data_IF_405058030029
#
_entry.id   IF_405058030029
#
_cell.length_a   1.000
_cell.length_b   1.000
_cell.length_c   1.000
_cell.angle_alpha   90.00
_cell.angle_beta   90.00
_cell.angle_gamma   90.00
#
_symmetry.space_group_name_H-M   'P 1'
#
loop_
_entity.id
_entity.type
_entity.pdbx_description
1 polymer ?
#
# COMPACT_ATOMS: atom_id res chain seq x y z
N UNK A 1 3.94 8.31 -21.76
CA UNK A 1 4.76 6.61 -21.16
C UNK A 1 5.58 6.41 -22.10
N UNK A 2 6.59 5.46 -22.24
CA UNK A 2 7.80 5.05 -22.74
C UNK A 2 8.21 3.71 -22.85
N UNK A 3 7.34 3.13 -24.42
CA UNK A 3 7.65 1.49 -24.14
C UNK A 3 9.41 1.66 -24.33
N UNK A 4 9.80 0.35 -23.82
CA UNK A 4 11.28 0.08 -24.20
C UNK A 4 11.64 -1.46 -24.01
N UNK A 5 13.20 -1.72 -24.42
CA UNK A 5 13.30 -3.25 -24.37
C UNK A 5 13.69 -3.92 -22.93
N UNK A 6 13.64 -4.51 -22.76
CA UNK A 6 13.41 -5.88 -21.99
C UNK A 6 15.06 -5.45 -20.48
N UNK A 7 16.16 -4.90 -22.16
CA UNK A 7 17.53 -4.80 -21.07
C UNK A 7 17.52 -3.10 -20.68
N UNK A 8 16.76 -2.55 -21.40
CA UNK A 8 16.91 -1.00 -21.26
C UNK A 8 15.59 -1.04 -19.78
N UNK A 9 14.89 -1.85 -19.61
CA UNK A 9 13.98 -1.99 -18.51
C UNK A 9 14.66 -2.10 -17.42
N UNK A 10 15.28 -3.36 -17.24
CA UNK A 10 15.96 -4.03 -16.28
C UNK A 10 17.17 -3.12 -15.75
N UNK A 11 17.44 -2.04 -16.93
CA UNK A 11 18.97 -1.16 -16.69
C UNK A 11 18.38 0.47 -16.25
N UNK A 12 17.22 0.44 -16.07
CA UNK A 12 16.07 1.54 -16.14
C UNK A 12 16.81 2.22 -14.71
N UNK A 13 17.04 3.72 -14.91
CA UNK A 13 17.47 4.46 -13.72
C UNK A 13 16.69 5.82 -13.11
N UNK A 14 16.08 5.89 -11.66
CA UNK A 14 15.61 6.70 -11.60
C UNK A 14 14.76 6.59 -9.94
N UNK A 15 13.97 7.42 -9.61
CA UNK A 15 13.56 6.96 -8.11
C UNK A 15 11.74 6.19 -7.90
N UNK A 16 12.22 5.05 -8.23
CA UNK A 16 10.94 4.52 -8.46
C UNK A 16 10.15 4.53 -7.26
N UNK A 17 8.87 4.62 -7.65
CA UNK A 17 7.52 4.60 -7.07
C UNK A 17 6.62 3.48 -6.62
N UNK A 18 6.06 2.73 -8.27
CA UNK A 18 5.06 1.71 -8.35
C UNK A 18 5.69 1.24 -9.40
N UNK A 19 5.23 0.08 -9.64
CA UNK A 19 4.61 -1.36 -10.38
C UNK A 19 3.31 -1.83 -10.45
N UNK A 20 3.29 -2.02 -11.78
CA UNK A 20 1.57 -2.77 -11.90
C UNK A 20 1.86 -3.92 -13.47
N UNK A 21 1.04 -4.56 -13.73
CA UNK A 21 0.99 -5.65 -15.21
C UNK A 21 -0.39 -5.21 -15.61
N UNK A 22 -0.32 -5.40 -16.77
CA UNK A 22 -2.05 -6.05 -17.50
C UNK A 22 -1.77 -6.98 -18.35
N UNK A 23 -2.66 -7.36 -19.19
CA UNK A 23 -2.46 -8.62 -19.92
C UNK A 23 -1.42 -8.23 -20.98
N UNK A 24 -0.81 -7.63 -21.24
CA UNK A 24 0.51 -7.80 -22.40
C UNK A 24 1.95 -6.98 -21.87
N UNK A 25 1.63 -6.06 -21.01
CA UNK A 25 2.46 -5.22 -20.38
C UNK A 25 2.58 -5.19 -19.19
N UNK A 26 4.16 -4.80 -18.53
CA UNK A 26 4.68 -4.67 -17.13
C UNK A 26 4.88 -2.80 -17.20
N UNK A 27 4.36 -2.03 -15.88
CA UNK A 27 4.55 -0.83 -15.78
C UNK A 27 4.99 -0.32 -15.22
N UNK A 28 6.33 0.21 -14.94
CA UNK A 28 6.76 1.04 -14.13
C UNK A 28 7.05 2.44 -13.92
N UNK A 29 6.67 3.28 -12.70
CA UNK A 29 6.45 4.47 -12.36
C UNK A 29 7.77 5.00 -12.17
N UNK A 30 8.26 6.65 -12.06
CA UNK A 30 9.48 6.96 -11.84
C UNK A 30 8.95 8.49 -11.45
N UNK A 31 9.50 8.99 -10.44
CA UNK A 31 9.30 10.39 -10.18
C UNK A 31 10.57 11.22 -11.15
N UNK A 32 9.95 11.97 -11.75
CA UNK A 32 8.86 13.12 -11.25
C UNK A 32 7.64 12.52 -11.96
N UNK A 33 7.37 11.73 -12.53
CA UNK A 33 5.96 11.07 -13.00
C UNK A 33 6.33 10.25 -14.65
N UNK A 34 7.64 10.02 -14.71
CA UNK A 34 7.85 9.41 -16.00
C UNK A 34 7.66 7.48 -15.96
N UNK A 35 6.21 7.54 -16.87
CA UNK A 35 5.63 5.81 -16.73
C UNK A 35 6.60 5.26 -18.24
N UNK A 36 7.41 4.07 -18.04
CA UNK A 36 8.06 3.38 -18.99
C UNK A 36 7.22 1.74 -18.60
N UNK A 37 7.13 1.63 -19.85
CA UNK A 37 6.68 0.05 -20.36
C UNK A 37 7.36 -0.77 -20.70
N UNK A 38 7.09 -2.17 -20.39
CA UNK A 38 7.85 -3.39 -21.27
C UNK A 38 6.93 -4.42 -21.48
N UNK A 39 7.30 -4.94 -22.90
CA UNK A 39 6.12 -6.32 -23.19
C UNK A 39 6.49 -7.44 -22.59
N UNK A 40 5.38 -8.24 -21.58
CA UNK A 40 5.89 -9.23 -21.59
C UNK A 40 5.73 -10.52 -22.15
N UNK A 41 7.03 -11.21 -21.64
CA UNK A 41 7.49 -12.19 -22.97
C UNK A 41 7.10 -13.71 -21.54
N UNK A 42 5.94 -14.56 -22.72
CA UNK A 42 5.53 -15.57 -21.82
C UNK A 42 5.15 -15.51 -20.35
N UNK A 43 4.68 -14.15 -19.85
CA UNK A 43 4.45 -13.64 -18.80
C UNK A 43 5.44 -13.10 -18.41
N UNK A 44 6.36 -12.83 -18.66
CA UNK A 44 7.71 -12.44 -17.65
C UNK A 44 8.28 -11.21 -18.14
N UNK A 45 8.54 -10.81 -17.40
CA UNK A 45 9.45 -9.32 -17.48
C UNK A 45 10.92 -9.77 -15.92
N UNK A 46 11.59 -8.52 -16.73
CA UNK A 46 13.23 -8.47 -15.62
C UNK A 46 12.25 -8.33 -14.47
N UNK A 47 13.20 -8.67 -13.71
CA UNK A 47 12.92 -8.36 -12.18
C UNK A 47 13.75 -6.51 -12.61
N UNK A 48 12.98 -6.08 -11.39
CA UNK A 48 13.72 -4.52 -11.03
C UNK A 48 15.07 -4.63 -9.47
N UNK A 49 15.75 -4.30 -9.28
CA UNK A 49 16.15 -4.41 -7.87
C UNK A 49 16.08 -3.16 -7.02
N UNK A 50 14.85 -2.17 -7.23
CA UNK A 50 15.05 -1.00 -6.51
C UNK A 50 14.46 -1.54 -5.00
N UNK A 51 14.86 -1.08 -3.95
CA UNK A 51 14.12 -1.12 -2.46
C UNK A 51 11.98 -0.70 -2.90
N UNK A 52 11.83 -2.45 -2.21
CA UNK A 52 9.81 -1.96 -2.26
C UNK A 52 9.68 -2.37 -3.74
N UNK A 53 10.26 -2.66 -4.69
CA UNK A 53 10.27 -3.62 -6.31
C UNK A 53 9.21 -4.93 -6.05
N UNK A 54 9.98 -5.56 -4.58
CA UNK A 54 9.83 -6.96 -4.46
C UNK A 54 8.09 -7.08 -3.89
N UNK A 55 7.85 -6.11 -3.60
CA UNK A 55 6.21 -5.88 -3.18
C UNK A 55 5.52 -5.84 -4.25
N UNK A 56 5.52 -5.45 -5.23
CA UNK A 56 4.96 -4.91 -6.58
C UNK A 56 5.18 -6.28 -7.30
N UNK A 57 6.66 -6.78 -7.41
CA UNK A 57 6.46 -7.42 -8.09
C UNK A 57 5.42 -9.11 -8.30
N UNK A 58 5.75 -9.40 -6.39
CA UNK A 58 5.03 -10.56 -5.69
C UNK A 58 3.47 -10.32 -5.78
N UNK A 59 2.87 -9.09 -6.10
CA UNK A 59 1.62 -8.65 -6.51
C UNK A 59 1.54 -8.70 -7.91
N UNK A 60 1.93 -8.37 -9.08
CA UNK A 60 2.10 -8.84 -10.07
C UNK A 60 1.66 -10.30 -10.03
N UNK A 61 2.71 -11.12 -9.86
CA UNK A 61 2.61 -12.22 -9.63
C UNK A 61 0.97 -13.18 -9.15
N UNK A 62 0.48 -12.46 -7.58
CA UNK A 62 -0.06 -12.86 -7.24
C UNK A 62 -1.77 -12.62 -8.38
N UNK A 63 -2.00 -11.35 -8.55
CA UNK A 63 -3.07 -10.64 -9.01
C UNK A 63 -3.01 -11.01 -10.56
N UNK A 64 -1.86 -10.93 -11.38
CA UNK A 64 -2.15 -11.84 -12.27
C UNK A 64 -1.20 -12.57 -13.51
N UNK A 65 -0.41 -13.53 -12.55
CA UNK A 65 -0.12 -14.73 -12.93
C UNK A 65 1.60 -14.03 -13.35
N UNK A 66 1.57 -13.04 -13.58
CA UNK A 66 3.45 -12.28 -14.35
C UNK A 66 4.07 -12.51 -13.31
N UNK A 67 5.78 -13.13 -14.05
CA UNK A 67 6.71 -13.19 -13.15
C UNK A 67 7.60 -12.61 -13.30
N UNK A 68 8.31 -11.64 -12.21
CA UNK A 68 9.66 -11.05 -12.53
C UNK A 68 10.90 -12.36 -12.73
N UNK A 69 11.57 -12.43 -14.23
CA UNK A 69 12.93 -12.99 -14.23
C UNK A 69 14.13 -12.65 -13.18
N UNK A 70 14.84 -13.55 -12.96
CA UNK A 70 15.69 -13.00 -11.87
C UNK A 70 15.38 -13.03 -10.07
N UNK A 71 14.00 -12.79 -10.24
CA UNK A 71 13.61 -12.42 -8.93
C UNK A 71 13.32 -13.66 -8.10
N UNK A 72 14.26 -13.39 -6.47
CA UNK A 72 14.39 -14.54 -5.81
C UNK A 72 13.27 -14.80 -4.61
N UNK A 73 12.77 -13.45 -4.32
CA UNK A 73 11.57 -13.79 -3.68
C UNK A 73 9.98 -14.07 -4.25
N UNK A 74 9.96 -15.35 -4.20
CA UNK A 74 8.64 -16.32 -4.86
C UNK A 74 7.17 -16.12 -4.18
N UNK A 75 7.55 -15.69 -2.58
CA UNK A 75 6.24 -15.78 -1.78
C UNK A 75 4.99 -14.96 -1.81
N UNK A 76 3.82 -15.08 -1.23
CA UNK A 76 2.91 -14.53 -2.08
C UNK A 76 2.81 -13.40 -1.40
N UNK A 77 2.11 -11.69 -1.60
CA UNK A 77 1.79 -10.46 -1.47
C UNK A 77 0.82 -10.83 -0.40
N UNK A 78 -0.28 -11.26 -1.48
CA UNK A 78 -1.53 -10.82 -0.29
C UNK A 78 -2.44 -12.48 -0.63
N UNK A 79 -2.14 -13.27 -1.66
CA UNK A 79 -2.79 -14.64 -1.62
C UNK A 79 -2.55 -15.72 -0.07
N UNK A 80 -2.38 -15.40 0.68
CA UNK A 80 -1.75 -16.27 1.76
C UNK A 80 -2.28 -17.52 2.33
N UNK A 81 -3.61 -17.68 2.16
CA UNK A 81 -4.58 -18.86 1.69
C UNK A 81 -5.83 -19.14 1.28
N UNK A 82 -4.69 -19.64 -0.48
CA UNK A 82 -5.05 -19.55 -1.65
C UNK A 82 -5.76 -21.17 -1.44
N UNK A 83 -5.89 -22.02 -0.69
CA UNK A 83 -6.16 -23.51 -0.85
C UNK A 83 -7.40 -23.00 -0.61
N UNK A 84 -8.84 -24.24 -1.27
CA UNK A 84 -10.18 -23.27 -1.43
C UNK A 84 -10.68 -24.02 0.09
N UNK A 85 -9.98 -25.01 0.67
CA UNK A 85 -10.66 -25.34 2.13
C UNK A 85 -9.67 -24.52 3.23
N UNK A 86 -9.27 -23.45 3.03
CA UNK A 86 -8.24 -22.70 3.74
C UNK A 86 -6.85 -23.05 4.47
N UNK A 87 -6.12 -24.52 3.36
CA UNK A 87 -5.66 -24.90 4.27
C UNK A 87 -4.07 -24.78 3.98
N UNK A 88 -3.62 -23.60 3.53
CA UNK A 88 -2.39 -23.85 3.24
C UNK A 88 -1.90 -23.25 4.41
N UNK A 89 -0.09 -23.86 4.15
CA UNK A 89 0.72 -23.68 5.46
C UNK A 89 0.88 -22.63 5.75
N UNK A 90 0.78 -22.08 7.04
CA UNK A 90 0.99 -21.23 7.61
C UNK A 90 2.44 -20.07 7.17
N UNK A 91 2.61 -18.68 6.65
CA UNK A 91 3.47 -18.42 6.55
C UNK A 91 5.14 -18.76 7.17
N UNK A 92 5.96 -19.18 6.72
CA UNK A 92 7.35 -19.80 7.55
C UNK A 92 8.17 -18.10 7.27
N UNK A 93 8.99 -17.91 8.65
CA UNK A 93 9.79 -17.17 8.51
C UNK A 93 11.09 -17.46 8.90
N UNK A 94 12.37 -17.70 7.86
CA UNK A 94 13.40 -18.31 8.14
C UNK A 94 14.40 -17.02 9.11
N UNK A 95 15.03 -18.07 10.00
CA UNK A 95 15.91 -17.88 11.67
C UNK A 95 17.36 -17.53 10.74
N UNK A 96 18.02 -16.48 11.19
CA UNK A 96 19.22 -16.05 10.97
C UNK A 96 19.54 -17.66 11.99
N UNK A 97 20.58 -18.08 10.97
CA UNK A 97 21.51 -18.71 11.62
C UNK A 97 22.53 -18.16 12.57
N UNK A 98 22.11 -17.49 13.00
CA UNK A 98 23.06 -16.74 14.09
C UNK A 98 22.82 -17.04 15.58
N UNK A 99 24.55 -17.65 16.30
CA UNK A 99 23.84 -17.84 17.63
C UNK A 99 23.19 -16.89 18.52
N UNK A 100 22.21 -17.13 19.69
CA UNK A 100 21.43 -16.29 20.56
C UNK A 100 20.29 -15.40 19.70
N UNK A 101 20.22 -15.52 18.31
CA UNK A 101 18.93 -15.16 17.90
C UNK A 101 18.05 -15.97 18.13
N UNK A 102 16.92 -15.07 18.89
CA UNK A 102 15.07 -16.09 18.70
C UNK A 102 14.46 -15.06 17.83
N UNK A 103 13.33 -15.64 17.65
CA UNK A 103 11.86 -14.67 17.18
C UNK A 103 11.05 -14.33 17.72
N UNK A 104 10.36 -13.08 17.65
CA UNK A 104 8.96 -12.70 18.48
C UNK A 104 8.18 -12.32 17.35
N UNK A 105 7.22 -12.90 17.79
CA UNK A 105 5.85 -12.97 16.31
C UNK A 105 4.86 -11.85 16.80
N UNK A 106 4.89 -11.15 16.06
CA UNK A 106 3.44 -10.02 16.16
C UNK A 106 2.43 -10.12 14.66
N UNK A 107 1.07 -10.94 15.23
CA UNK A 107 -0.16 -10.17 14.36
C UNK A 107 0.00 -12.10 13.96
N UNK A 108 -0.49 -12.49 12.79
CA UNK A 108 -1.48 -11.25 11.85
C UNK A 108 -2.56 -10.58 12.25
N UNK A 109 -3.71 -11.10 13.61
CA UNK A 109 -3.86 -10.21 14.00
C UNK A 109 -3.77 -9.66 15.20
N UNK A 110 -3.72 -8.34 15.78
CA UNK A 110 -3.31 -7.73 16.93
C UNK A 110 -4.15 -7.17 17.90
N UNK A 111 -3.97 -6.98 18.93
CA UNK A 111 -4.81 -6.83 20.27
C UNK A 111 -5.51 -5.26 19.96
N UNK A 112 -4.89 -4.56 18.96
CA UNK A 112 -5.11 -3.16 18.75
C UNK A 112 -5.73 -2.89 17.27
N UNK A 113 -6.51 -1.43 17.04
CA UNK A 113 -7.62 -1.41 15.85
C UNK A 113 -6.55 -0.76 15.08
N UNK A 114 -5.53 -2.09 14.27
CA UNK A 114 -4.14 -1.14 13.51
C UNK A 114 -4.85 -2.38 12.21
N UNK A 115 -4.08 -2.37 10.89
CA UNK A 115 -4.23 -3.09 9.74
C UNK A 115 -3.28 -4.17 9.95
N UNK A 116 -4.21 -5.32 9.65
CA UNK A 116 -3.38 -6.50 10.05
C UNK A 116 -2.05 -6.93 9.29
N UNK A 117 -1.24 -7.63 9.52
CA UNK A 117 0.24 -7.88 9.40
C UNK A 117 0.90 -8.62 10.15
N UNK A 118 1.51 -9.41 9.51
CA UNK A 118 2.46 -10.84 10.03
C UNK A 118 3.65 -10.60 10.11
N UNK A 119 4.37 -9.82 11.22
CA UNK A 119 5.66 -9.67 11.80
C UNK A 119 6.45 -10.43 12.11
N UNK A 120 8.05 -10.81 11.88
CA UNK A 120 8.75 -11.72 12.29
C UNK A 120 9.95 -10.48 12.90
N UNK A 121 10.39 -10.58 14.10
CA UNK A 121 11.38 -10.01 14.75
C UNK A 121 12.43 -10.81 14.68
N UNK A 122 13.71 -10.80 14.09
CA UNK A 122 14.82 -11.84 14.69
C UNK A 122 15.49 -10.70 15.75
N UNK A 123 15.93 -11.53 17.03
CA UNK A 123 16.31 -10.23 17.81
C UNK A 123 17.52 -10.83 18.65
N UNK A 124 18.28 -10.14 19.34
CA UNK A 124 19.35 -11.11 20.31
C UNK A 124 19.69 -9.55 21.32
N UNK A 125 19.03 -10.15 22.43
CA UNK A 125 18.49 -9.72 23.72
C UNK A 125 17.62 -8.51 23.47
N UNK A 126 18.01 -7.17 23.27
CA UNK A 126 16.91 -5.72 22.89
C UNK A 126 17.46 -5.53 21.57
N UNK A 127 18.14 -6.23 20.88
CA UNK A 127 18.53 -5.53 19.22
C UNK A 127 17.57 -6.67 18.65
N UNK A 128 17.05 -5.65 17.51
CA UNK A 128 16.50 -6.00 16.33
C UNK A 128 17.39 -6.05 15.29
N UNK A 129 17.64 -7.19 14.76
CA UNK A 129 18.81 -7.75 13.37
C UNK A 129 17.67 -7.31 12.44
N UNK A 130 16.61 -7.87 12.19
CA UNK A 130 15.76 -8.26 11.03
C UNK A 130 14.33 -8.46 11.19
N UNK A 131 13.48 -7.65 10.58
CA UNK A 131 12.20 -7.15 10.73
C UNK A 131 11.83 -8.03 9.35
N UNK A 132 10.94 -8.95 9.51
CA UNK A 132 10.50 -9.77 7.87
C UNK A 132 9.11 -9.05 8.01
N UNK A 133 8.14 -8.59 7.33
CA UNK A 133 6.59 -8.39 7.15
C UNK A 133 5.80 -8.81 6.04
N UNK A 134 5.02 -9.53 6.61
CA UNK A 134 3.64 -10.01 5.57
C UNK A 134 2.61 -9.20 5.74
N UNK A 135 2.27 -8.40 4.38
CA UNK A 135 1.16 -7.85 4.58
C UNK A 135 -0.10 -8.34 3.89
N UNK A 136 -0.99 -7.72 3.15
CA UNK A 136 -2.08 -8.24 2.54
C UNK A 136 -3.32 -9.13 2.97
N UNK A 137 -3.12 -9.09 4.46
CA UNK A 137 -4.19 -10.07 5.03
C UNK A 137 -5.66 -9.49 5.28
N UNK A 138 -5.90 -8.08 5.05
CA UNK A 138 -7.29 -7.11 4.56
C UNK A 138 -7.46 -6.98 2.60
N UNK A 139 -6.52 -7.85 1.98
CA UNK A 139 -6.58 -7.69 0.54
C UNK A 139 -8.08 -7.68 0.15
N UNK A 140 -9.22 -6.38 -0.23
CA UNK A 140 -10.84 -6.37 -0.19
C UNK A 140 -10.54 -6.80 -2.25
N UNK A 141 -9.48 -7.01 -3.21
CA UNK A 141 -9.73 -6.60 -4.35
C UNK A 141 -10.49 -5.75 -5.06
N UNK A 142 -10.28 -4.11 -4.24
CA UNK A 142 -10.54 -3.33 -4.31
C UNK A 142 -10.44 -2.28 -6.10
N UNK A 143 -9.21 -2.75 -6.64
CA UNK A 143 -9.46 -2.32 -7.75
C UNK A 143 -10.40 -3.27 -9.02
N UNK A 144 -10.16 -4.48 -8.60
CA UNK A 144 -11.25 -5.27 -9.39
C UNK A 144 -12.77 -4.98 -9.13
N UNK A 145 -12.98 -4.62 -8.03
CA UNK A 145 -13.71 -4.08 -8.02
C UNK A 145 -14.59 -2.72 -8.30
N UNK A 146 -13.39 -1.81 -8.82
CA UNK A 146 -13.63 -0.95 -10.01
C UNK A 146 -13.62 -1.29 -11.30
N UNK A 147 -12.93 -2.21 -11.97
CA UNK A 147 -13.67 -2.86 -13.24
C UNK A 147 -14.11 -2.44 -14.10
N UNK A 148 -15.26 -2.21 -14.96
CA UNK A 148 -16.03 -1.77 -15.66
C UNK A 148 -16.95 -0.99 -15.08
N UNK A 149 -16.53 -0.29 -13.86
CA UNK A 149 -17.51 0.43 -13.65
C UNK A 149 -17.85 2.18 -13.81
N UNK A 150 -18.81 3.07 -13.88
CA UNK A 150 -18.35 3.96 -14.13
C UNK A 150 -17.62 5.19 -13.09
N UNK A 151 -17.59 6.19 -13.23
CA UNK A 151 -15.79 6.72 -12.60
C UNK A 151 -16.87 7.17 -11.12
N UNK A 152 -17.89 7.36 -11.28
CA UNK A 152 -19.26 7.78 -10.39
C UNK A 152 -18.94 6.47 -8.98
N UNK A 153 -19.48 5.31 -10.14
CA UNK A 153 -19.34 4.65 -8.85
C UNK A 153 -18.29 3.95 -8.56
N UNK A 154 -17.26 3.98 -9.16
CA UNK A 154 -15.70 3.53 -8.74
C UNK A 154 -15.60 4.36 -7.60
N UNK A 155 -15.58 5.55 -7.40
CA UNK A 155 -15.61 6.36 -6.67
C UNK A 155 -15.70 6.44 -5.17
N UNK A 156 -16.75 5.19 -4.83
CA UNK A 156 -16.86 4.48 -3.56
C UNK A 156 -16.12 3.79 -3.56
N UNK A 157 -15.26 3.12 -4.00
CA UNK A 157 -14.27 1.81 -3.91
C UNK A 157 -12.95 2.87 -3.27
N UNK A 158 -12.81 4.01 -4.49
CA UNK A 158 -11.74 4.52 -3.77
C UNK A 158 -11.73 5.25 -2.35
N UNK A 159 -12.83 6.00 -1.81
CA UNK A 159 -13.18 6.54 -0.73
C UNK A 159 -12.95 5.46 0.70
N UNK A 160 -12.70 4.06 0.26
CA UNK A 160 -12.89 2.60 1.39
C UNK A 160 -11.25 2.22 0.62
N UNK A 161 -10.36 2.07 0.77
CA UNK A 161 -9.46 1.84 0.02
C UNK A 161 -8.58 2.22 1.77
N UNK A 162 -8.45 3.25 1.93
CA UNK A 162 -8.48 3.48 3.92
C UNK A 162 -9.18 4.06 4.69
N UNK A 163 -9.29 3.64 6.26
CA UNK A 163 -10.42 4.28 6.63
C UNK A 163 -10.57 5.83 7.29
N UNK A 164 -9.10 6.12 7.48
CA UNK A 164 -8.50 7.59 8.18
C UNK A 164 -7.53 8.42 6.69
N UNK A 165 -8.02 7.74 5.26
CA UNK A 165 -7.82 8.86 4.32
C UNK A 165 -8.41 8.48 3.62
N UNK A 166 -10.19 8.76 3.44
CA UNK A 166 -11.08 8.70 2.51
C UNK A 166 -11.37 9.75 1.67
N UNK A 167 -10.85 11.11 1.97
CA UNK A 167 -10.88 12.25 1.31
C UNK A 167 -9.57 12.33 0.47
N UNK A 168 -8.38 11.64 0.66
CA UNK A 168 -7.04 11.93 0.05
C UNK A 168 -7.11 10.75 -1.07
N UNK A 169 -7.89 9.52 -0.83
CA UNK A 169 -7.83 8.27 -1.76
C UNK A 169 -9.52 8.92 -2.69
N UNK A 170 -9.92 9.53 -2.12
CA UNK A 170 -11.53 10.17 -2.97
C UNK A 170 -10.51 11.18 -4.42
N UNK A 171 -9.63 12.53 -3.42
CA UNK A 171 -9.46 13.43 -4.49
C UNK A 171 -8.32 12.85 -5.53
N UNK A 172 -7.39 12.03 -5.05
CA UNK A 172 -6.67 11.22 -6.02
C UNK A 172 -7.21 10.46 -7.14
N UNK A 173 -8.51 9.57 -6.92
CA UNK A 173 -9.15 8.94 -7.48
C UNK A 173 -9.94 10.33 -8.61
N UNK A 174 -10.54 11.10 -7.68
CA UNK A 174 -11.12 12.17 -8.69
C UNK A 174 -10.51 12.68 -9.86
N UNK A 175 -8.97 13.30 -9.57
CA UNK A 175 -7.97 13.95 -9.96
C UNK A 175 -7.38 12.95 -11.41
N UNK A 176 -7.29 11.86 -11.15
CA UNK A 176 -6.63 10.62 -12.42
C UNK A 176 -8.25 10.49 -13.30
N UNK A 177 -9.45 10.46 -12.68
CA UNK A 177 -10.76 10.84 -13.65
C UNK A 177 -10.82 11.83 -14.55
N UNK A 178 -10.56 13.11 -13.84
CA UNK A 178 -10.55 14.51 -14.32
C UNK A 178 -9.67 14.68 -15.63
N UNK A 179 -8.75 14.71 -15.03
CA UNK A 179 -7.15 14.24 -16.44
C UNK A 179 -7.51 13.69 -17.28
N UNK A 180 -7.98 12.18 -17.31
CA UNK A 180 -8.68 10.83 -17.95
C UNK A 180 -9.89 11.76 -19.17
N UNK A 181 -10.14 12.18 -18.93
CA UNK A 181 -11.51 12.64 -19.49
C UNK A 181 -11.17 14.32 -19.62
N UNK A 182 -10.19 14.94 -19.45
CA UNK A 182 -10.19 16.23 -19.93
C UNK A 182 -10.74 17.57 -19.43
N UNK A 183 -11.28 17.00 -18.19
CA UNK A 183 -12.02 17.84 -17.50
C UNK A 183 -11.78 19.16 -16.84
N UNK A 184 -12.07 20.23 -17.18
CA UNK A 184 -11.65 21.42 -16.40
C UNK A 184 -12.66 21.66 -14.95
N UNK A 185 -12.05 21.79 -13.51
CA UNK A 185 -12.42 21.65 -12.36
C UNK A 185 -13.14 23.18 -12.12
N UNK A 186 -14.29 23.12 -11.66
CA UNK A 186 -14.05 24.26 -10.69
C UNK A 186 -13.40 25.00 -9.59
N UNK A 187 -13.18 26.65 -9.46
CA UNK A 187 -12.19 26.82 -8.64
C UNK A 187 -12.42 26.14 -6.74
N UNK A 188 -13.95 26.78 -6.86
CA UNK A 188 -14.86 26.52 -6.06
C UNK A 188 -14.41 24.67 -5.32
N UNK A 189 -14.39 24.28 -6.16
CA UNK A 189 -14.20 22.82 -6.10
C UNK A 189 -12.81 22.37 -6.01
N UNK A 190 -11.76 22.99 -5.93
CA UNK A 190 -10.06 23.25 -5.54
C UNK A 190 -10.01 23.35 -4.10
N UNK A 191 -11.14 24.50 -4.20
CA UNK A 191 -11.00 24.94 -2.55
C UNK A 191 -11.10 24.30 -1.50
N UNK A 192 -12.50 24.00 -1.78
CA UNK A 192 -13.40 22.40 -0.75
C UNK A 192 -12.52 21.60 -0.84
N UNK A 193 -11.77 20.89 -1.87
CA UNK A 193 -10.60 19.38 -1.59
C UNK A 193 -9.57 19.82 -0.59
N UNK A 194 -9.15 20.96 -0.83
CA UNK A 194 -8.00 21.97 0.00
C UNK A 194 -8.49 21.49 1.60
N UNK A 195 -9.46 22.24 1.40
CA UNK A 195 -10.30 22.36 2.85
C UNK A 195 -10.49 20.98 3.40
N UNK A 196 -11.22 20.29 2.79
CA UNK A 196 -10.98 18.45 3.27
C UNK A 196 -10.18 17.55 3.84
N UNK A 197 -9.34 18.09 2.41
CA UNK A 197 -7.74 17.24 2.61
C UNK A 197 -7.14 17.67 4.05
N UNK A 198 -7.02 19.14 4.22
CA UNK A 198 -6.47 19.86 5.18
C UNK A 198 -7.33 19.62 6.69
N UNK A 199 -8.64 19.06 6.56
CA UNK A 199 -9.04 18.51 7.84
C UNK A 199 -8.68 17.10 8.38
N UNK A 200 -9.11 16.11 7.02
CA UNK A 200 -8.53 14.57 7.55
C UNK A 200 -7.04 14.57 7.63
N UNK A 201 -6.11 15.59 7.32
CA UNK A 201 -4.79 15.55 7.63
C UNK A 201 -4.44 15.93 9.11
N UNK A 202 -5.12 17.11 9.49
CA UNK A 202 -5.34 17.17 11.02
C UNK A 202 -5.84 16.36 11.96
N UNK A 203 -6.87 15.57 11.45
CA UNK A 203 -7.57 14.35 12.37
C UNK A 203 -6.63 13.32 12.23
N UNK A 204 -5.79 12.85 11.14
CA UNK A 204 -4.70 12.40 11.12
C UNK A 204 -3.80 12.32 11.92
N UNK A 205 -3.32 13.65 12.05
CA UNK A 205 -1.71 14.09 12.77
C UNK A 205 -2.36 13.83 14.19
N UNK A 206 -3.32 14.50 14.84
CA UNK A 206 -3.74 14.32 16.50
C UNK A 206 -3.66 13.07 16.70
N UNK A 207 -4.28 11.89 15.62
CA UNK A 207 -4.18 10.13 16.12
C UNK A 207 -3.15 9.91 16.32
N UNK A 208 -2.03 10.45 15.06
CA UNK A 208 -0.84 9.71 15.36
C UNK A 208 0.05 9.84 16.19
N UNK A 209 -0.05 11.33 16.44
CA UNK A 209 0.94 11.92 17.86
C UNK A 209 0.07 11.18 19.27
N UNK A 210 -1.24 11.18 19.19
CA UNK A 210 -1.85 10.94 20.27
C UNK A 210 -1.31 9.11 20.28
N UNK A 211 -1.38 8.28 19.41
CA UNK A 211 -0.74 7.21 19.68
C UNK A 211 0.75 6.67 19.78
N UNK A 212 0.97 7.88 19.64
CA UNK A 212 3.09 7.36 19.49
C UNK A 212 3.17 8.01 20.96
N UNK A 213 2.57 8.79 21.61
CA UNK A 213 2.18 9.31 23.23
C UNK A 213 1.88 7.91 23.71
N UNK A 214 0.74 6.92 23.45
CA UNK A 214 0.20 5.67 24.13
C UNK A 214 1.70 4.70 24.35
N UNK A 215 1.92 4.56 22.78
CA UNK A 215 3.23 3.86 22.80
C UNK A 215 4.62 3.53 23.86
N UNK A 216 4.44 5.49 24.09
CA UNK A 216 5.46 5.53 25.13
C UNK A 216 5.12 5.63 26.56
N UNK A 217 3.89 5.30 27.09
CA UNK A 217 2.85 5.03 28.16
C UNK A 217 2.11 6.41 28.90
N UNK A 218 1.98 7.65 27.73
CA UNK A 218 1.80 8.61 28.45
C UNK A 218 -0.06 8.96 27.80
N UNK A 219 -0.61 8.27 28.66
CA UNK A 219 -2.19 7.99 28.42
C UNK A 219 -3.57 9.16 28.08
N UNK A 220 -2.73 9.79 28.52
CA UNK A 220 -3.37 10.96 29.04
C UNK A 220 -3.04 12.20 28.16
N UNK A 221 -1.99 12.16 26.99
CA UNK A 221 -2.10 12.73 26.45
C UNK A 221 -2.43 12.49 24.88
N UNK A 222 -2.73 10.89 24.61
CA UNK A 222 -3.46 9.96 24.14
C UNK A 222 -5.03 10.59 24.05
N UNK A 223 -5.87 10.72 24.81
CA UNK A 223 -6.46 11.19 25.09
C UNK A 223 -6.92 12.67 25.04
N UNK A 224 -5.97 13.54 25.56
CA UNK A 224 -6.19 14.88 25.02
C UNK A 224 -6.29 15.37 23.49
N UNK A 225 -5.24 14.11 22.31
CA UNK A 225 -5.14 14.55 21.36
C UNK A 225 -6.47 13.66 20.53
N UNK A 226 -7.21 12.40 21.17
CA UNK A 226 -8.31 11.96 20.65
C UNK A 226 -9.68 12.52 20.38
N UNK A 227 -9.90 13.50 21.60
CA UNK A 227 -10.30 14.59 21.53
C UNK A 227 -10.48 15.93 21.14
N UNK A 228 -8.98 16.54 20.53
CA UNK A 228 -9.19 16.87 19.28
C UNK A 228 -9.43 16.68 17.92
N UNK A 229 -9.42 15.26 17.91
CA UNK A 229 -9.75 14.59 17.07
C UNK A 229 -11.61 14.78 16.88
N UNK A 230 -11.85 14.19 17.69
CA UNK A 230 -13.38 14.16 17.39
C UNK A 230 -14.13 15.39 17.40
N UNK A 231 -13.02 16.71 17.98
CA UNK A 231 -13.80 18.38 16.86
C UNK A 231 -13.67 18.46 15.59
N UNK A 232 -12.72 18.14 15.17
CA UNK A 232 -12.19 17.89 13.69
C UNK A 232 -13.12 17.46 13.07
N UNK A 233 -13.48 15.79 13.28
CA UNK A 233 -14.10 15.01 12.78
C UNK A 233 -15.66 15.61 12.76
N UNK A 234 -16.67 16.28 14.20
CA UNK A 234 -17.67 16.71 14.20
C UNK A 234 -17.60 18.01 13.12
N UNK A 235 -16.71 19.16 13.32
CA UNK A 235 -16.72 20.11 12.09
C UNK A 235 -16.73 19.57 10.88
N UNK A 236 -16.29 18.32 10.53
CA UNK A 236 -15.98 18.09 9.21
C UNK A 236 -17.73 17.59 8.97
N UNK A 237 -18.66 17.28 9.60
CA UNK A 237 -19.93 16.54 9.56
C UNK A 237 -20.72 17.95 9.21
N UNK A 238 -20.13 19.19 9.10
CA UNK A 238 -20.84 20.02 9.48
C UNK A 238 -20.85 20.94 8.44
N UNK A 239 -20.23 20.44 7.13
CA UNK A 239 -19.24 21.46 6.03
C UNK A 239 -20.29 20.73 4.72
#
# INVERSE_FOLDING_TARGET
MRLVSQEAWAAYQGRFIALWTDATRAYALYEPGELVAVELQNGAYPALSYLGANWFQRLAKDLNGHTATGFADTRTAVEHFREPDGRAAWPEFALPNIEGVHQVAVGPVHAGIIEPGHFRFSVVGERVLKLEARLGYTHKGTLGLMRGKSARQAARYAARVSGDATVAHSIAFARAAEAALAMQVPARAVYLRALMAEMERLANHCRDIGEIAEDAGFAFLNARFALMREYLCAAAQTA
#
